data_IF_518946832961
#
_entry.id   IF_518946832961
#
_cell.length_a   1.000
_cell.length_b   1.000
_cell.length_c   1.000
_cell.angle_alpha   90.00
_cell.angle_beta   90.00
_cell.angle_gamma   90.00
#
_symmetry.space_group_name_H-M   'P 1'
#
loop_
_entity.id
_entity.type
_entity.pdbx_description
1 polymer ?
#
# COMPACT_ATOMS: atom_id res chain seq x y z
N UNK A 1 14.96 11.39 0.11
CA UNK A 1 15.95 10.86 0.05
C UNK A 1 17.08 12.42 1.12
N UNK A 2 16.94 13.58 1.19
CA UNK A 2 17.37 14.13 1.83
C UNK A 2 17.39 13.97 3.80
N UNK A 3 16.03 12.89 3.66
CA UNK A 3 16.43 12.82 5.30
C UNK A 3 16.96 11.38 5.53
N UNK A 4 17.21 11.05 4.83
CA UNK A 4 17.83 9.19 4.72
C UNK A 4 19.45 9.36 5.35
N UNK A 5 19.57 10.68 5.16
CA UNK A 5 21.72 11.27 5.42
C UNK A 5 21.34 11.78 6.59
N UNK A 6 20.34 12.57 7.45
CA UNK A 6 21.16 13.10 8.92
C UNK A 6 21.17 12.20 9.62
N UNK A 7 21.10 10.48 9.94
CA UNK A 7 21.41 9.86 10.96
C UNK A 7 21.05 10.41 11.94
N UNK A 8 19.65 11.44 12.55
CA UNK A 8 19.44 11.91 13.49
C UNK A 8 17.76 11.65 13.76
N UNK A 9 16.85 11.30 14.84
CA UNK A 9 15.82 11.27 15.11
C UNK A 9 14.85 12.61 14.13
N UNK A 10 13.64 12.11 13.75
CA UNK A 10 12.77 13.43 13.10
C UNK A 10 11.70 13.36 13.82
N UNK A 11 11.88 15.06 15.10
CA UNK A 11 10.41 15.48 15.59
C UNK A 11 9.22 16.03 14.63
N UNK A 12 8.27 15.63 14.49
CA UNK A 12 7.43 15.88 14.17
C UNK A 12 6.45 16.70 15.18
N UNK A 13 6.13 18.06 15.12
CA UNK A 13 5.60 18.92 15.47
C UNK A 13 4.70 20.36 14.27
N UNK A 14 3.26 19.65 14.07
CA UNK A 14 2.22 20.26 13.00
C UNK A 14 1.39 20.93 14.25
N UNK A 15 0.34 21.86 13.04
CA UNK A 15 -0.82 22.27 14.04
C UNK A 15 -1.41 21.74 14.40
N UNK A 16 -2.17 22.05 15.46
CA UNK A 16 -3.00 20.95 16.51
C UNK A 16 -4.67 20.93 15.95
N UNK A 17 -4.75 21.10 14.45
CA UNK A 17 -5.99 20.44 14.04
C UNK A 17 -5.96 19.71 13.43
N UNK A 18 -6.92 19.17 12.06
CA UNK A 18 -7.33 17.96 11.94
C UNK A 18 -6.78 17.55 10.31
N UNK A 19 -5.99 18.85 9.95
CA UNK A 19 -5.19 19.03 8.66
C UNK A 19 -3.36 18.38 9.12
N UNK A 20 -3.16 19.20 10.21
CA UNK A 20 -1.71 18.96 10.83
C UNK A 20 -1.79 17.85 11.32
N UNK A 21 -3.12 17.01 12.24
CA UNK A 21 -3.15 15.34 12.41
C UNK A 21 -2.77 14.49 11.25
N UNK A 22 -3.65 14.61 10.66
CA UNK A 22 -3.28 13.75 9.39
C UNK A 22 -2.30 13.86 8.48
N UNK A 23 -1.73 15.16 8.29
CA UNK A 23 -0.24 15.36 8.35
C UNK A 23 1.08 14.52 8.51
N UNK A 24 0.70 14.60 9.99
CA UNK A 24 1.72 13.96 11.13
C UNK A 24 1.17 12.41 10.84
N UNK A 25 0.33 11.93 10.23
CA UNK A 25 0.10 10.59 10.25
C UNK A 25 0.66 10.16 8.93
N UNK A 26 0.68 10.76 7.92
CA UNK A 26 1.18 10.40 6.77
C UNK A 26 2.43 10.71 6.56
N UNK A 27 3.61 11.57 7.16
CA UNK A 27 4.73 11.79 7.05
C UNK A 27 5.51 10.60 7.68
N UNK A 28 4.49 10.69 9.14
CA UNK A 28 5.27 9.86 10.04
C UNK A 28 5.18 8.10 9.60
N UNK A 29 4.28 7.99 9.15
CA UNK A 29 4.23 6.69 8.11
C UNK A 29 5.25 6.36 7.40
N UNK A 30 5.63 7.47 6.41
CA UNK A 30 6.23 7.78 5.27
C UNK A 30 7.63 7.37 5.79
N UNK A 31 8.25 7.92 6.86
CA UNK A 31 9.56 8.02 7.21
C UNK A 31 9.63 7.09 8.17
N UNK A 32 8.72 6.17 8.81
CA UNK A 32 8.65 4.58 9.20
C UNK A 32 9.21 3.74 8.23
N UNK A 33 8.61 3.79 7.08
CA UNK A 33 9.26 3.11 6.01
C UNK A 33 10.10 3.37 5.88
N UNK A 34 10.87 4.07 6.08
CA UNK A 34 12.34 4.37 5.47
C UNK A 34 13.08 3.86 6.93
N UNK A 35 12.85 3.63 7.54
CA UNK A 35 13.67 2.98 8.69
C UNK A 35 13.97 4.38 9.53
N UNK A 36 13.13 5.39 9.44
CA UNK A 36 13.69 6.75 9.98
C UNK A 36 13.31 6.77 11.57
N UNK A 37 13.87 7.31 12.36
CA UNK A 37 13.26 6.87 13.87
C UNK A 37 12.49 8.49 13.83
N UNK A 38 11.09 8.62 14.23
CA UNK A 38 10.16 9.74 14.45
C UNK A 38 9.06 9.63 15.70
N UNK A 39 9.29 11.10 16.00
CA UNK A 39 8.70 11.12 17.44
C UNK A 39 7.60 12.55 16.90
N UNK A 40 6.68 12.47 17.74
CA UNK A 40 5.81 13.71 17.66
C UNK A 40 5.51 14.35 19.15
N UNK A 41 5.32 15.67 18.70
CA UNK A 41 5.24 16.42 20.10
C UNK A 41 3.88 17.02 19.81
N UNK A 42 2.59 17.01 20.85
CA UNK A 42 1.10 17.55 20.47
C UNK A 42 1.64 18.82 21.37
N UNK A 43 0.58 20.31 20.90
CA UNK A 43 0.77 21.54 21.47
C UNK A 43 -0.82 21.52 22.13
N UNK A 44 -0.68 21.11 23.20
CA UNK A 44 -1.74 20.84 24.03
C UNK A 44 -2.09 22.68 24.38
N UNK A 45 -3.53 23.12 24.08
CA UNK A 45 -3.77 24.39 24.40
C UNK A 45 -2.90 25.46 23.31
N UNK A 46 -2.50 25.29 21.95
CA UNK A 46 -2.52 26.40 21.29
C UNK A 46 -2.62 25.18 19.89
N UNK A 47 -2.69 26.03 19.09
CA UNK A 47 -3.00 25.94 17.40
C UNK A 47 -1.92 25.33 17.03
N UNK A 48 -0.41 26.01 16.92
CA UNK A 48 0.74 25.84 16.33
C UNK A 48 2.07 26.59 17.31
N UNK A 49 3.30 25.82 16.62
CA UNK A 49 3.94 26.18 17.41
C UNK A 49 3.99 28.00 18.07
N UNK A 50 3.96 28.86 16.99
CA UNK A 50 4.47 30.08 17.42
C UNK A 50 3.58 30.72 18.72
N UNK A 51 1.80 30.32 18.27
CA UNK A 51 1.05 30.72 19.31
C UNK A 51 1.09 29.84 21.36
N UNK A 52 1.66 28.44 20.32
CA UNK A 52 2.18 27.74 22.26
C UNK A 52 3.43 28.68 22.87
N UNK A 53 4.45 29.16 22.10
CA UNK A 53 5.32 30.04 22.42
C UNK A 53 4.85 31.51 23.42
N UNK A 54 3.90 31.57 22.71
CA UNK A 54 3.36 33.36 22.91
C UNK A 54 2.39 32.97 24.48
N UNK A 55 1.56 31.88 24.22
CA UNK A 55 0.90 31.51 25.49
C UNK A 55 1.65 31.06 26.53
N UNK A 56 2.80 30.50 26.74
CA UNK A 56 3.48 29.18 27.65
C UNK A 56 4.67 30.02 27.82
N UNK A 57 5.69 30.51 26.64
CA UNK A 57 6.97 30.20 26.71
C UNK A 57 7.72 29.37 26.24
N UNK A 58 9.14 29.92 25.89
CA UNK A 58 9.69 29.04 25.29
C UNK A 58 10.43 27.76 26.17
N UNK A 59 10.33 27.77 27.33
CA UNK A 59 10.60 27.22 28.23
C UNK A 59 10.07 25.76 28.26
N UNK A 60 9.07 26.23 28.46
CA UNK A 60 7.61 24.78 28.37
C UNK A 60 7.74 24.53 27.06
N UNK A 61 8.12 24.74 25.92
CA UNK A 61 8.00 24.61 24.33
C UNK A 61 9.08 22.97 24.47
N UNK A 62 10.59 23.80 25.27
CA UNK A 62 11.30 22.81 25.15
C UNK A 62 11.20 21.78 26.07
N UNK A 63 10.07 21.54 26.99
CA UNK A 63 9.64 20.75 27.75
C UNK A 63 8.93 19.74 27.48
N UNK A 64 7.68 20.69 26.73
CA UNK A 64 6.74 19.54 25.84
C UNK A 64 7.69 18.70 24.60
N UNK A 65 8.99 19.38 24.38
CA UNK A 65 9.60 18.56 23.20
C UNK A 65 10.29 17.76 24.09
N UNK A 66 10.80 17.50 25.14
CA UNK A 66 11.75 16.16 26.44
C UNK A 66 10.51 15.21 26.06
N UNK A 67 9.17 15.77 26.48
CA UNK A 67 8.16 14.70 26.78
C UNK A 67 7.58 14.21 25.02
N UNK A 68 8.62 14.09 23.88
CA UNK A 68 7.77 13.53 22.79
C UNK A 68 7.72 12.06 23.11
N UNK A 69 6.49 11.73 22.05
CA UNK A 69 6.25 9.76 22.27
C UNK A 69 6.60 9.62 20.63
N UNK A 70 6.68 8.41 20.89
CA UNK A 70 6.96 7.54 19.54
C UNK A 70 5.77 7.75 18.95
N UNK A 71 6.15 7.50 16.86
CA UNK A 71 5.69 8.02 16.13
C UNK A 71 4.28 6.82 16.06
N UNK A 72 5.07 5.42 16.60
CA UNK A 72 4.54 4.40 16.82
C UNK A 72 3.30 4.76 17.71
N UNK A 73 3.83 5.25 19.02
CA UNK A 73 2.51 5.20 19.91
C UNK A 73 1.51 6.10 19.72
N UNK A 74 1.68 7.33 19.46
CA UNK A 74 0.93 8.42 18.55
C UNK A 74 -0.34 7.78 17.49
N UNK A 75 0.46 6.69 17.14
CA UNK A 75 -0.37 6.07 15.75
C UNK A 75 -1.80 5.10 16.46
N UNK A 76 -1.07 4.12 17.38
CA UNK A 76 -1.38 3.30 18.06
C UNK A 76 -2.72 4.25 18.92
N UNK A 77 -2.35 4.86 19.62
CA UNK A 77 -3.17 5.99 20.55
C UNK A 77 -4.07 6.82 19.14
N UNK A 78 -3.74 7.43 17.89
CA UNK A 78 -5.03 7.48 17.47
C UNK A 78 -5.91 6.55 16.70
N UNK A 79 -5.69 5.24 16.31
CA UNK A 79 -6.59 3.89 16.15
C UNK A 79 -7.49 3.80 16.92
N UNK A 80 -7.05 3.89 18.67
CA UNK A 80 -7.77 3.87 19.43
C UNK A 80 -9.12 4.48 19.77
N UNK A 81 -8.93 6.10 19.36
CA UNK A 81 -9.93 7.59 19.21
C UNK A 81 -11.21 6.96 18.60
N UNK A 82 -11.29 5.95 17.96
CA UNK A 82 -12.94 5.66 17.19
C UNK A 82 -13.53 4.45 17.77
N UNK A 83 -12.89 3.72 18.95
CA UNK A 83 -13.29 2.40 19.16
C UNK A 83 -13.40 2.41 20.86
N UNK A 84 -14.99 2.05 21.42
CA UNK A 84 -15.01 1.38 22.61
C UNK A 84 -14.84 0.44 23.16
N UNK A 85 -12.84 0.34 23.76
CA UNK A 85 -12.42 -1.00 23.67
C UNK A 85 -12.95 -1.62 24.72
N UNK A 86 -14.35 -1.37 25.85
CA UNK A 86 -14.87 -1.83 26.84
C UNK A 86 -15.88 -3.13 25.58
N UNK A 87 -16.10 -2.95 24.79
CA UNK A 87 -17.10 -3.51 23.61
C UNK A 87 -15.86 -4.56 22.66
N UNK A 88 -16.31 -6.01 23.37
CA UNK A 88 -15.42 -6.70 22.74
C UNK A 88 -15.51 -6.75 21.08
N UNK A 89 -17.03 -5.86 20.23
CA UNK A 89 -16.42 -6.10 18.92
C UNK A 89 -15.73 -5.21 18.43
N UNK A 90 -15.96 -4.11 19.12
CA UNK A 90 -15.08 -2.29 18.61
C UNK A 90 -13.59 -3.14 19.17
N UNK A 91 -13.22 -3.45 20.13
CA UNK A 91 -11.87 -3.72 20.41
C UNK A 91 -11.20 -5.27 19.06
N UNK A 92 -12.25 -6.02 18.93
CA UNK A 92 -11.49 -6.40 17.34
C UNK A 92 -11.27 -5.78 16.86
N UNK A 93 -12.51 -4.94 16.46
CA UNK A 93 -12.19 -4.23 14.90
C UNK A 93 -10.95 -3.30 15.27
N UNK A 94 -10.87 -2.59 16.96
CA UNK A 94 -9.15 -1.79 16.63
C UNK A 94 -8.09 -2.62 16.34
N UNK A 95 -7.89 -3.95 17.33
CA UNK A 95 -6.91 -5.09 17.14
C UNK A 95 -6.53 -5.19 15.30
N UNK A 96 -7.67 -5.47 14.65
CA UNK A 96 -7.30 -5.49 12.93
C UNK A 96 -7.10 -4.59 12.35
N UNK A 97 -7.44 -3.17 13.16
CA UNK A 97 -6.49 -1.76 12.54
C UNK A 97 -5.25 -1.81 13.01
N UNK A 98 -4.68 -2.01 13.55
CA UNK A 98 -3.50 -2.43 14.09
C UNK A 98 -2.72 -3.46 13.71
N UNK A 99 -3.61 -4.82 13.12
CA UNK A 99 -2.66 -5.40 12.84
C UNK A 99 -2.28 -5.33 10.93
N UNK A 100 -3.50 -4.72 10.40
CA UNK A 100 -3.38 -4.07 9.05
C UNK A 100 -2.38 -3.03 9.03
N UNK A 101 -1.74 -1.99 9.98
CA UNK A 101 -0.86 -1.26 9.94
C UNK A 101 0.30 -1.26 10.18
N UNK A 102 0.57 -3.11 10.71
CA UNK A 102 1.53 -4.02 11.31
C UNK A 102 2.11 -4.83 10.23
N UNK A 103 1.28 -5.01 8.59
CA UNK A 103 1.58 -5.46 8.01
C UNK A 103 2.75 -5.63 7.57
N UNK A 104 3.38 -4.02 6.96
CA UNK A 104 4.66 -3.73 6.19
C UNK A 104 5.69 -3.11 7.12
N UNK A 105 6.11 -3.34 8.25
CA UNK A 105 6.69 -3.47 9.77
C UNK A 105 7.68 -4.79 9.70
N UNK A 106 8.70 -4.06 10.02
CA UNK A 106 9.37 -5.15 10.67
C UNK A 106 9.37 -6.27 11.62
N UNK A 107 9.45 -7.25 11.88
CA UNK A 107 9.36 -8.41 12.67
C UNK A 107 9.78 -8.17 14.15
N UNK A 108 10.53 -7.08 14.17
CA UNK A 108 10.61 -6.85 15.51
C UNK A 108 9.79 -5.76 16.29
N UNK A 109 9.17 -4.98 15.57
CA UNK A 109 8.14 -3.55 15.63
C UNK A 109 6.64 -4.47 15.93
N UNK A 110 6.25 -5.66 15.44
CA UNK A 110 5.11 -6.24 14.84
C UNK A 110 5.46 -7.36 16.24
N UNK A 111 6.71 -7.60 16.84
CA UNK A 111 6.53 -8.60 17.92
C UNK A 111 6.23 -7.57 19.12
N UNK A 112 6.84 -6.82 19.55
CA UNK A 112 6.44 -5.54 20.03
C UNK A 112 5.11 -5.27 20.88
N UNK A 113 4.54 -4.37 19.33
CA UNK A 113 3.35 -4.05 19.67
C UNK A 113 2.44 -5.01 19.66
N UNK A 114 2.72 -5.91 18.79
CA UNK A 114 1.19 -7.29 19.80
C UNK A 114 1.58 -8.10 21.19
N UNK A 115 3.00 -8.10 21.49
CA UNK A 115 3.09 -8.02 22.94
C UNK A 115 2.13 -7.27 23.82
N UNK A 116 2.40 -5.90 23.14
CA UNK A 116 1.84 -5.12 24.37
C UNK A 116 0.57 -5.00 23.69
N UNK A 117 -0.04 -5.25 22.82
CA UNK A 117 -1.63 -5.13 22.40
C UNK A 117 -2.19 -6.63 23.27
N UNK A 118 -1.75 -7.50 23.80
CA UNK A 118 -1.99 -8.64 24.41
C UNK A 118 -1.83 -8.54 25.61
N UNK A 119 -1.00 -7.91 26.20
CA UNK A 119 -1.04 -7.40 27.43
C UNK A 119 -1.96 -6.34 28.10
N UNK A 120 -2.25 -5.38 27.21
CA UNK A 120 -2.85 -3.92 27.50
C UNK A 120 -4.65 -4.83 27.45
N UNK A 121 -4.62 -5.42 26.59
CA UNK A 121 -6.24 -6.19 26.98
C UNK A 121 -6.11 -7.15 27.05
N UNK A 122 -5.62 -8.27 28.04
CA UNK A 122 -5.60 -9.65 28.10
C UNK A 122 -5.86 -10.50 27.16
N UNK A 123 -5.51 -10.08 26.00
CA UNK A 123 -5.83 -11.38 24.51
C UNK A 123 -4.38 -12.35 24.53
N UNK A 124 -5.20 -13.62 23.62
CA UNK A 124 -3.97 -14.64 24.26
C UNK A 124 -3.30 -14.11 22.65
N UNK A 125 -1.37 -14.08 22.95
CA UNK A 125 -0.30 -13.67 21.87
C UNK A 125 -0.72 -14.29 20.77
N UNK A 126 -0.21 -15.91 21.09
CA UNK A 126 -0.59 -16.98 19.78
C UNK A 126 -1.59 -16.60 18.84
N UNK A 127 -3.02 -16.27 19.39
CA UNK A 127 -4.08 -15.75 18.51
C UNK A 127 -3.87 -14.54 17.67
N UNK A 128 -3.18 -13.33 18.52
CA UNK A 128 -3.19 -12.15 17.52
C UNK A 128 -1.62 -12.07 16.39
N UNK A 129 -0.49 -13.35 17.24
CA UNK A 129 0.48 -13.54 15.81
C UNK A 129 0.32 -14.54 14.95
N UNK A 130 -0.83 -15.39 15.38
CA UNK A 130 -1.61 -16.06 13.67
C UNK A 130 -2.36 -15.39 12.69
N UNK A 131 -3.09 -14.53 13.66
CA UNK A 131 -4.07 -13.49 12.57
C UNK A 131 -3.08 -12.43 11.69
N UNK A 132 -1.76 -12.05 12.61
CA UNK A 132 -1.06 -11.30 11.57
C UNK A 132 -0.32 -12.16 10.39
N UNK A 133 -0.07 -13.46 10.73
CA UNK A 133 0.01 -14.02 9.87
C UNK A 133 -0.70 -14.58 8.39
N UNK A 134 -1.80 -14.81 9.12
CA UNK A 134 -2.96 -15.04 8.17
C UNK A 134 -3.48 -14.15 7.11
N UNK A 135 -2.94 -13.04 7.55
CA UNK A 135 -3.58 -11.63 7.15
C UNK A 135 -2.07 -11.71 5.53
N UNK A 136 -0.78 -11.50 5.91
CA UNK A 136 0.24 -11.82 5.39
C UNK A 136 0.13 -12.76 4.28
N UNK A 137 -0.29 -13.92 4.72
CA UNK A 137 -0.54 -15.32 3.57
C UNK A 137 -1.86 -14.57 2.78
N UNK A 138 -2.66 -13.82 2.61
CA UNK A 138 -3.99 -13.91 1.98
C UNK A 138 -3.46 -12.75 1.65
N UNK A 139 -2.46 -11.54 1.39
CA UNK A 139 -2.13 -10.74 0.39
C UNK A 139 -1.03 -11.01 -0.37
N UNK A 140 -0.31 -11.61 -0.20
CA UNK A 140 0.14 -12.66 -0.68
C UNK A 140 -0.16 -13.49 -1.69
N UNK A 141 -1.35 -14.24 -1.97
CA UNK A 141 -2.52 -14.68 -2.66
C UNK A 141 -3.30 -13.44 -3.33
N UNK A 142 -3.61 -12.41 -2.96
CA UNK A 142 -4.01 -11.98 -4.00
C UNK A 142 -3.41 -10.99 -4.69
N UNK A 143 -2.21 -10.86 -4.04
CA UNK A 143 -0.67 -9.58 -5.23
C UNK A 143 -0.70 -11.16 -6.23
N UNK A 144 -0.76 -12.17 -5.95
CA UNK A 144 0.11 -13.25 -6.75
C UNK A 144 -1.17 -13.37 -8.09
N UNK A 145 -2.60 -13.19 -7.53
CA UNK A 145 -3.53 -12.99 -8.50
C UNK A 145 -3.73 -11.96 -8.85
N UNK A 146 -3.80 -10.87 -8.58
CA UNK A 146 -3.28 -9.49 -9.30
C UNK A 146 -2.74 -9.62 -10.46
N UNK A 147 -1.11 -10.22 -9.98
CA UNK A 147 -0.17 -10.11 -10.82
C UNK A 147 -0.69 -10.89 -12.40
N UNK A 148 -1.03 -12.17 -11.77
CA UNK A 148 -1.46 -12.93 -12.67
C UNK A 148 -2.54 -12.68 -13.52
N UNK A 149 -3.89 -12.11 -13.34
CA UNK A 149 -4.56 -11.65 -13.93
C UNK A 149 -4.28 -10.42 -14.50
N UNK A 150 -3.29 -9.44 -14.05
CA UNK A 150 -2.86 -7.80 -15.05
C UNK A 150 -1.76 -8.57 -16.09
N UNK A 151 -0.90 -10.03 -15.83
CA UNK A 151 0.04 -10.23 -17.40
C UNK A 151 -0.70 -10.90 -18.14
N UNK A 152 -2.00 -11.93 -17.85
CA UNK A 152 -2.99 -11.81 -18.77
C UNK A 152 -3.35 -11.05 -19.42
N UNK A 153 -4.37 -10.23 -18.99
CA UNK A 153 -4.76 -8.78 -19.51
C UNK A 153 -4.12 -8.07 -20.58
N UNK A 154 -3.05 -7.64 -20.33
CA UNK A 154 -2.23 -7.38 -21.26
C UNK A 154 -1.82 -8.16 -22.34
N UNK A 155 -1.55 -9.52 -22.00
CA UNK A 155 -0.98 -10.17 -23.55
C UNK A 155 -2.35 -10.00 -24.68
N UNK A 156 -3.35 -10.32 -23.27
CA UNK A 156 -4.79 -10.46 -24.41
C UNK A 156 -4.71 -9.35 -25.13
N UNK A 157 -4.86 -8.12 -24.39
CA UNK A 157 -5.28 -6.75 -25.52
C UNK A 157 -4.15 -6.54 -26.11
N UNK A 158 -2.62 -7.22 -26.38
CA UNK A 158 -1.92 -6.84 -27.51
C UNK A 158 -2.02 -7.81 -28.26
N UNK A 159 -2.78 -9.12 -28.18
CA UNK A 159 -3.06 -10.39 -29.41
C UNK A 159 -4.46 -9.63 -29.85
N UNK A 160 -5.39 -9.42 -29.28
CA UNK A 160 -6.68 -8.44 -29.63
C UNK A 160 -6.31 -7.19 -31.00
N UNK A 161 -5.34 -6.52 -30.32
CA UNK A 161 -4.91 -5.47 -31.24
C UNK A 161 -3.75 -5.48 -32.42
N UNK A 162 -3.17 -6.98 -32.59
CA UNK A 162 -2.27 -7.63 -33.41
C UNK A 162 -3.50 -8.31 -34.36
N UNK A 163 -4.52 -8.85 -33.52
CA UNK A 163 -5.40 -9.31 -34.96
C UNK A 163 -6.60 -8.52 -35.19
N UNK A 164 -6.40 -7.15 -34.93
CA UNK A 164 -7.42 -5.93 -35.05
C UNK A 164 -6.95 -5.62 -36.51
N UNK A 165 -5.39 -5.41 -36.38
CA UNK A 165 -4.69 -4.99 -37.32
C UNK A 165 -4.14 -5.60 -38.74
N UNK A 166 -4.25 -6.94 -38.13
CA UNK A 166 -3.88 -8.11 -39.11
C UNK A 166 -5.35 -8.37 -40.42
N UNK A 167 -6.36 -7.79 -39.41
CA UNK A 167 -7.71 -7.66 -40.42
C UNK A 167 -8.51 -6.61 -41.05
N UNK A 168 -7.65 -5.83 -40.69
CA UNK A 168 -8.18 -4.13 -41.26
C UNK A 168 -6.98 -4.15 -42.49
N UNK A 169 -5.89 -4.77 -42.41
CA UNK A 169 -4.89 -4.54 -43.59
C UNK A 169 -3.74 -5.98 -43.85
N UNK A 170 -3.87 -6.68 -44.88
CA UNK A 170 -3.11 -7.77 -45.09
C UNK A 170 -1.67 -7.70 -45.01
N UNK A 171 -1.26 -6.18 -45.15
CA UNK A 171 0.24 -5.76 -45.16
C UNK A 171 0.83 -6.21 -43.57
N UNK A 172 -0.18 -5.97 -42.62
CA UNK A 172 0.21 -6.22 -41.34
C UNK A 172 0.48 -7.65 -41.02
N UNK A 173 0.31 -8.85 -41.36
CA UNK A 173 0.15 -9.86 -41.92
C UNK A 173 1.77 -10.57 -42.43
N UNK A 174 2.55 -9.20 -42.93
CA UNK A 174 3.71 -9.19 -43.79
C UNK A 174 4.43 -9.03 -42.19
N UNK A 175 4.57 -7.58 -41.44
CA UNK A 175 5.04 -7.19 -41.00
C UNK A 175 4.43 -8.28 -39.68
N UNK A 176 3.33 -8.91 -39.23
CA UNK A 176 3.75 -10.07 -38.31
C UNK A 176 4.68 -10.42 -38.81
N UNK A 177 4.97 -11.66 -38.81
CA UNK A 177 5.68 -12.60 -40.11
C UNK A 177 7.15 -12.17 -39.53
N UNK A 178 7.75 -11.13 -39.85
CA UNK A 178 8.69 -10.46 -39.74
C UNK A 178 9.04 -10.20 -38.55
N UNK A 179 8.53 -10.01 -37.50
CA UNK A 179 8.65 -8.94 -36.44
C UNK A 179 8.80 -10.03 -35.14
N UNK A 180 7.04 -10.71 -34.89
CA UNK A 180 6.86 -11.69 -34.01
C UNK A 180 7.01 -13.18 -34.81
N UNK A 181 6.32 -13.58 -35.62
CA UNK A 181 6.51 -14.38 -35.70
C UNK A 181 5.16 -15.51 -35.22
N UNK A 182 4.68 -15.84 -34.38
CA UNK A 182 4.26 -16.56 -33.94
C UNK A 182 3.35 -15.72 -32.28
N UNK A 183 2.39 -16.80 -32.07
CA UNK A 183 1.55 -16.85 -31.10
C UNK A 183 2.12 -17.69 -29.82
N UNK A 184 1.98 -17.13 -28.56
CA UNK A 184 2.39 -18.17 -27.47
C UNK A 184 1.63 -18.99 -26.92
N UNK A 185 -0.01 -18.79 -27.01
CA UNK A 185 -0.83 -19.47 -26.56
C UNK A 185 -1.58 -20.45 -28.27
N UNK A 186 -2.16 -21.63 -27.61
CA UNK A 186 -2.38 -22.78 -29.01
C UNK A 186 -3.51 -22.37 -30.00
N UNK A 187 -4.47 -21.55 -29.00
CA UNK A 187 -5.84 -21.16 -29.63
C UNK A 187 -5.46 -19.91 -30.16
N UNK A 188 -4.79 -19.35 -30.10
CA UNK A 188 -4.11 -18.37 -30.80
C UNK A 188 -3.74 -18.23 -31.77
N UNK A 189 -3.12 -19.03 -32.27
CA UNK A 189 -2.18 -19.86 -33.49
C UNK A 189 -3.05 -20.51 -34.31
N UNK A 190 -4.02 -21.07 -34.00
CA UNK A 190 -5.12 -21.62 -34.49
C UNK A 190 -5.77 -20.97 -35.46
N UNK A 191 -6.41 -19.77 -34.37
CA UNK A 191 -6.95 -18.75 -35.57
C UNK A 191 -5.97 -17.74 -36.03
N UNK A 192 -5.11 -17.67 -35.71
CA UNK A 192 -4.06 -17.10 -37.34
C UNK A 192 -4.13 -17.70 -38.10
N UNK A 193 -4.20 -19.18 -38.38
CA UNK A 193 -3.48 -20.27 -39.35
C UNK A 193 -5.25 -20.09 -40.11
N UNK A 194 -6.16 -19.98 -39.47
CA UNK A 194 -7.23 -19.88 -39.89
C UNK A 194 -7.58 -18.53 -41.10
N UNK A 195 -7.02 -17.05 -39.88
CA UNK A 195 -7.15 -15.85 -41.15
C UNK A 195 -6.13 -15.54 -42.20
N UNK A 196 -4.74 -16.65 -41.84
CA UNK A 196 -4.04 -16.49 -43.15
C UNK A 196 -4.39 -17.66 -44.21
N UNK A 197 -5.46 -18.54 -43.98
CA UNK A 197 -6.08 -19.42 -44.71
C UNK A 197 -7.22 -18.95 -45.76
N UNK A 198 -7.86 -17.97 -45.73
CA UNK A 198 -8.88 -17.56 -45.91
C UNK A 198 -8.52 -15.85 -46.47
N UNK A 199 -7.19 -15.20 -45.83
CA UNK A 199 -6.56 -13.80 -46.42
C UNK A 199 -6.16 -14.25 -47.98
N UNK A 200 -5.21 -15.88 -48.03
CA UNK A 200 -5.06 -16.16 -49.09
C UNK A 200 -5.95 -17.03 -50.26
N UNK A 201 -7.61 -17.36 -50.02
CA UNK A 201 -8.18 -18.21 -50.57
C UNK A 201 -8.50 -16.29 -50.90
N UNK A 202 -9.15 -15.28 -50.52
CA UNK A 202 -9.66 -14.48 -50.79
C UNK A 202 -9.46 -13.08 -50.99
N UNK A 203 -7.55 -12.83 -51.00
CA UNK A 203 -7.10 -12.08 -51.18
C UNK A 203 -7.26 -10.63 -51.02
N UNK A 204 -8.63 -10.62 -49.93
CA UNK A 204 -9.39 -9.61 -48.79
C UNK A 204 -9.56 -10.22 -47.06
N UNK A 205 -9.26 -9.71 -46.53
CA UNK A 205 -9.66 -10.40 -44.94
C UNK A 205 -10.91 -9.60 -44.85
N UNK A 206 -12.59 -10.18 -45.51
CA UNK A 206 -13.40 -9.39 -45.42
C UNK A 206 -13.71 -9.61 -43.60
N UNK A 207 -14.29 -8.13 -43.15
CA UNK A 207 -14.81 -8.39 -41.73
C UNK A 207 -16.11 -8.85 -41.40
N UNK A 208 -16.98 -8.48 -42.44
CA UNK A 208 -18.33 -8.82 -42.12
C UNK A 208 -19.12 -10.47 -42.74
N UNK A 209 -18.15 -11.27 -42.41
CA UNK A 209 -18.59 -12.76 -42.48
C UNK A 209 -18.52 -13.86 -41.51
#
# INVERSE_FOLDING_TARGET
KLFKNLHAPIVLMLDNDNAGFDATIKIGELLLNENIEVYVVRLNGAKDPDEYIVNFGVEELENTIKHKISFLEFKLSSLKVNFNLDNPIELSNYVNNVIEFLKDKDNITKEVVIKKISEDYNLDYEVLKSELKINEIKENKQVLKASVIKKSDKYKECVDKIFSYIMSDIKYLTIFNNRVGYFKEKRERELYNEVIYYARKNKKVDIAG
#
